data_IF_525135320032
#
_entry.id   IF_525135320032
#
_cell.length_a   1.000
_cell.length_b   1.000
_cell.length_c   1.000
_cell.angle_alpha   90.00
_cell.angle_beta   90.00
_cell.angle_gamma   90.00
#
_symmetry.space_group_name_H-M   'P 1'
#
loop_
_entity.id
_entity.type
_entity.pdbx_description
1 polymer ?
#
# COMPACT_ATOMS: atom_id res chain seq x y z
N UNK A 1 14.11 -1.37 4.04
CA UNK A 1 15.33 -1.01 5.76
C UNK A 1 13.93 -0.39 6.35
N UNK A 2 12.57 0.31 6.63
CA UNK A 2 12.03 0.52 7.09
C UNK A 2 10.88 -0.38 7.82
N UNK A 3 10.83 -1.64 7.47
CA UNK A 3 9.86 -2.54 7.76
C UNK A 3 10.15 -3.96 8.00
N UNK A 4 11.19 -4.13 6.97
CA UNK A 4 11.94 -5.82 7.49
C UNK A 4 13.35 -5.69 7.37
N UNK A 5 14.07 -4.68 8.04
CA UNK A 5 14.89 -4.60 8.89
C UNK A 5 16.31 -4.73 7.85
N UNK A 6 16.27 -4.80 6.50
CA UNK A 6 17.32 -4.83 5.60
C UNK A 6 17.15 -6.68 4.92
N UNK A 7 16.42 -7.32 6.03
CA UNK A 7 16.25 -8.74 5.27
C UNK A 7 15.42 -8.74 4.28
N UNK A 8 14.46 -8.05 3.39
CA UNK A 8 14.43 -8.18 2.40
C UNK A 8 14.84 -8.61 1.06
N UNK A 9 14.43 -9.36 0.22
CA UNK A 9 14.93 -9.73 -0.40
C UNK A 9 14.09 -9.43 -2.07
N UNK A 10 15.00 -7.60 -2.54
CA UNK A 10 13.72 -7.42 -3.94
C UNK A 10 14.54 -8.09 -5.01
N UNK A 11 13.68 -8.22 -5.73
CA UNK A 11 14.07 -8.90 -7.45
C UNK A 11 13.88 -7.35 -8.63
N UNK A 12 14.69 -6.59 -8.80
CA UNK A 12 14.21 -5.56 -10.02
C UNK A 12 13.20 -6.17 -10.53
N UNK A 13 12.50 -4.80 -11.30
CA UNK A 13 11.15 -5.50 -12.47
C UNK A 13 12.00 -4.88 -13.90
N UNK A 14 12.07 -5.92 -14.52
CA UNK A 14 11.81 -5.59 -16.02
C UNK A 14 10.94 -3.73 -16.62
N UNK A 15 10.06 -3.74 -16.23
CA UNK A 15 9.22 -2.92 -16.23
C UNK A 15 9.72 -1.81 -15.76
N UNK A 16 9.73 -0.66 -16.81
CA UNK A 16 10.03 0.78 -16.58
C UNK A 16 9.49 1.87 -15.93
N UNK A 17 9.95 2.86 -15.22
CA UNK A 17 8.50 3.91 -14.67
C UNK A 17 8.39 4.29 -16.05
N UNK A 18 6.67 4.29 -16.24
CA UNK A 18 5.48 4.54 -16.62
C UNK A 18 4.30 5.24 -15.93
N UNK A 19 3.34 5.74 -16.05
CA UNK A 19 2.22 6.01 -15.59
C UNK A 19 1.36 5.60 -15.55
N UNK A 20 1.39 4.02 -16.18
CA UNK A 20 0.59 3.06 -15.87
C UNK A 20 1.22 2.04 -14.95
N UNK A 21 2.30 2.57 -14.16
CA UNK A 21 3.28 1.12 -13.16
C UNK A 21 3.77 2.24 -12.00
N UNK A 22 4.09 1.60 -10.94
CA UNK A 22 4.33 2.01 -9.94
C UNK A 22 3.54 2.49 -8.85
N UNK A 23 4.06 3.71 -8.45
CA UNK A 23 3.06 4.46 -7.35
C UNK A 23 3.02 5.95 -7.79
N UNK A 24 1.50 6.67 -7.90
CA UNK A 24 1.01 7.72 -7.57
C UNK A 24 0.31 8.35 -6.83
N UNK A 25 0.41 9.83 -6.34
CA UNK A 25 -0.41 10.25 -5.24
C UNK A 25 -1.42 11.45 -6.30
N UNK A 26 -2.49 11.10 -5.36
CA UNK A 26 -3.86 11.61 -6.24
C UNK A 26 -4.34 12.72 -4.57
N UNK A 27 -3.69 14.21 -4.84
CA UNK A 27 -3.97 15.21 -3.75
C UNK A 27 -4.92 16.06 -3.60
N UNK A 28 -6.04 15.38 -2.57
CA UNK A 28 -7.45 15.92 -2.67
C UNK A 28 -7.95 16.74 -1.80
N UNK A 29 -8.21 17.56 -1.75
CA UNK A 29 -8.87 19.40 -0.47
C UNK A 29 -9.89 18.58 -0.01
N UNK A 30 -10.75 17.14 0.88
CA UNK A 30 -11.67 17.14 1.64
C UNK A 30 -11.58 17.13 2.83
N UNK A 31 -12.59 17.13 3.26
CA UNK A 31 -12.99 17.30 4.48
C UNK A 31 -13.47 16.00 5.42
N UNK A 32 -12.70 15.43 6.57
CA UNK A 32 -12.74 14.41 7.32
C UNK A 32 -13.79 14.98 8.44
N UNK A 33 -14.99 13.89 8.74
CA UNK A 33 -16.00 14.09 9.63
C UNK A 33 -16.52 12.80 10.22
N UNK A 34 -16.47 11.90 11.25
CA UNK A 34 -17.11 11.77 11.56
C UNK A 34 -16.53 10.14 10.43
N UNK A 35 -15.49 10.08 10.71
CA UNK A 35 -15.20 8.50 10.08
C UNK A 35 -14.99 8.64 8.69
N UNK A 36 -16.15 9.50 7.67
CA UNK A 36 -15.89 9.47 6.28
C UNK A 36 -14.71 11.43 5.75
N UNK A 37 -14.80 10.88 4.45
CA UNK A 37 -13.89 12.11 3.52
C UNK A 37 -14.69 11.89 2.17
N UNK A 38 -16.00 12.68 2.40
CA UNK A 38 -17.51 12.15 0.97
C UNK A 38 -16.21 12.76 -0.19
N UNK A 39 -15.68 13.70 0.08
CA UNK A 39 -14.99 14.45 -1.49
C UNK A 39 -13.98 13.22 -1.90
N UNK A 40 -13.12 12.82 -1.04
CA UNK A 40 -12.44 12.04 -1.50
C UNK A 40 -12.68 10.86 -1.65
N UNK A 41 -14.09 9.98 -0.91
CA UNK A 41 -15.02 8.75 -2.21
C UNK A 41 -15.51 9.36 -3.60
N UNK A 42 -15.82 10.41 -3.47
CA UNK A 42 -16.27 10.94 -4.75
C UNK A 42 -15.07 10.83 -5.83
N UNK A 43 -14.30 11.74 -5.59
CA UNK A 43 -12.97 11.38 -6.31
C UNK A 43 -12.53 10.03 -6.83
N UNK A 44 -12.29 9.11 -5.41
CA UNK A 44 -11.98 8.10 -6.07
C UNK A 44 -12.86 7.03 -6.84
N UNK A 45 -14.61 7.07 -6.63
CA UNK A 45 -15.39 6.35 -7.47
C UNK A 45 -15.17 7.15 -9.06
N UNK A 46 -15.03 8.45 -9.14
CA UNK A 46 -14.79 8.75 -10.96
C UNK A 46 -13.71 8.14 -10.88
N UNK A 47 -12.19 8.33 -10.51
CA UNK A 47 -11.49 7.07 -11.04
C UNK A 47 -11.11 5.59 -11.21
N UNK A 48 -12.37 4.66 -10.17
CA UNK A 48 -12.44 3.35 -10.73
C UNK A 48 -13.45 3.43 -11.74
N UNK A 49 -14.47 4.60 -11.89
CA UNK A 49 -15.17 4.10 -13.40
C UNK A 49 -14.09 4.45 -14.63
N UNK A 50 -13.18 5.80 -14.43
CA UNK A 50 -12.51 6.02 -15.54
C UNK A 50 -11.11 4.82 -15.54
N UNK A 51 -10.82 3.91 -14.43
CA UNK A 51 -9.98 2.87 -15.24
C UNK A 51 -10.53 2.09 -15.33
N UNK A 52 -11.95 1.35 -14.43
CA UNK A 52 -12.86 0.44 -15.40
C UNK A 52 -12.48 0.00 -17.39
N UNK A 53 -13.05 1.83 -17.17
CA UNK A 53 -13.77 2.50 -18.86
C UNK A 53 -12.17 1.92 -19.57
N UNK A 54 -11.43 2.59 -19.04
CA UNK A 54 -9.96 2.41 -19.77
C UNK A 54 -9.20 0.74 -20.06
N UNK A 55 -8.73 0.26 -18.48
CA UNK A 55 -8.26 -0.50 -18.43
C UNK A 55 -9.50 -1.99 -18.08
N UNK A 56 -9.73 -2.99 -19.41
CA UNK A 56 -10.90 -3.87 -18.95
C UNK A 56 -9.95 -4.83 -19.17
N UNK A 57 -8.76 -5.11 -19.35
CA UNK A 57 -8.16 -6.55 -19.26
C UNK A 57 -6.93 -6.03 -18.06
N UNK A 58 -7.10 -4.90 -17.00
CA UNK A 58 -6.43 -4.92 -15.01
C UNK A 58 -7.16 -5.35 -14.63
N UNK A 59 -6.97 -6.11 -13.24
CA UNK A 59 -7.98 -6.31 -12.22
C UNK A 59 -7.18 -5.24 -11.23
N UNK A 60 -8.67 -4.62 -10.68
CA UNK A 60 -8.70 -3.61 -9.48
C UNK A 60 -9.36 -3.90 -8.46
N UNK A 61 -8.63 -3.25 -7.20
CA UNK A 61 -8.99 -3.86 -5.82
C UNK A 61 -9.04 -1.69 -5.05
N UNK A 62 -9.81 -2.08 -4.29
CA UNK A 62 -9.66 -0.91 -3.84
C UNK A 62 -9.85 -0.92 -1.89
N UNK A 63 -8.58 -0.04 -1.40
CA UNK A 63 -8.69 -0.25 0.02
C UNK A 63 -8.46 1.50 0.71
N UNK A 64 -9.57 1.58 1.63
CA UNK A 64 -9.77 2.39 2.23
C UNK A 64 -9.45 2.27 3.66
N UNK A 65 -8.96 2.95 4.64
CA UNK A 65 -8.54 2.99 6.29
C UNK A 65 -9.23 2.88 7.08
N UNK A 66 -10.71 2.93 7.19
CA UNK A 66 -11.69 3.03 8.03
C UNK A 66 -12.73 2.16 7.37
N UNK A 67 -14.09 1.22 8.03
CA UNK A 67 -14.85 0.70 7.57
C UNK A 67 -15.98 1.99 6.97
N UNK A 68 -16.32 2.84 7.61
CA UNK A 68 -17.32 4.12 7.30
C UNK A 68 -16.83 4.64 5.85
N UNK A 69 -15.72 4.72 5.80
CA UNK A 69 -15.03 5.02 3.85
C UNK A 69 -15.62 4.18 3.02
N UNK A 70 -15.51 3.10 3.44
CA UNK A 70 -15.60 2.01 2.66
C UNK A 70 -16.98 1.82 2.45
N UNK A 71 -17.90 1.29 3.43
CA UNK A 71 -19.28 1.54 2.82
C UNK A 71 -19.83 2.73 2.69
N UNK A 72 -19.38 3.81 2.52
CA UNK A 72 -19.83 5.25 1.71
C UNK A 72 -19.03 5.12 -0.20
N UNK A 73 -18.12 4.66 -0.35
CA UNK A 73 -17.50 4.03 -1.42
C UNK A 73 -18.12 3.17 -1.91
N UNK A 74 -18.25 1.77 -1.60
CA UNK A 74 -19.38 0.73 -2.06
C UNK A 74 -20.67 1.35 -2.47
N UNK A 75 -21.26 2.13 -1.36
CA UNK A 75 -22.23 2.69 -1.79
C UNK A 75 -22.61 3.63 -3.53
N UNK A 76 -21.41 4.59 -3.48
CA UNK A 76 -21.03 5.10 -4.39
C UNK A 76 -20.82 4.06 -5.88
N UNK A 77 -19.63 3.09 -5.74
CA UNK A 77 -19.95 2.22 -6.61
C UNK A 77 -20.95 1.42 -7.30
N UNK A 78 -21.83 0.71 -6.20
CA UNK A 78 -23.71 0.24 -6.06
C UNK A 78 -24.13 1.37 -7.46
N UNK A 79 -24.20 2.57 -6.98
CA UNK A 79 -25.23 3.30 -8.00
C UNK A 79 -24.22 3.68 -9.68
N UNK A 80 -22.91 3.47 -9.57
CA UNK A 80 -22.73 4.22 -10.55
C UNK A 80 -22.63 2.37 -11.70
N UNK A 81 -22.78 1.84 -10.64
CA UNK A 81 -22.91 0.39 -11.59
C UNK A 81 -24.27 0.31 -12.01
N UNK A 82 -25.33 1.30 -11.62
CA UNK A 82 -26.44 0.90 -12.22
C UNK A 82 -26.46 2.10 -12.85
N UNK A 83 -26.24 2.87 -13.00
CA UNK A 83 -26.53 3.82 -14.16
C UNK A 83 -25.42 3.61 -15.40
N UNK A 84 -24.04 3.03 -15.24
CA UNK A 84 -23.16 3.10 -16.61
C UNK A 84 -23.01 1.39 -16.63
N UNK A 85 -23.94 0.97 -17.81
CA UNK A 85 -23.65 -0.39 -17.71
C UNK A 85 -22.27 -0.95 -18.49
N UNK A 86 -21.13 -0.05 -18.75
CA UNK A 86 -19.77 -0.49 -19.16
C UNK A 86 -19.39 -0.99 -17.51
N UNK A 87 -19.25 0.11 -16.33
CA UNK A 87 -19.13 -0.62 -15.24
C UNK A 87 -19.54 -1.49 -14.64
N UNK A 88 -20.89 -2.05 -14.62
CA UNK A 88 -20.97 -3.25 -14.25
C UNK A 88 -20.68 -4.45 -15.14
N UNK A 89 -20.56 -4.33 -16.67
CA UNK A 89 -20.07 -5.23 -17.10
C UNK A 89 -18.25 -5.65 -16.90
N UNK A 90 -17.59 -4.84 -16.36
CA UNK A 90 -15.97 -4.76 -15.91
C UNK A 90 -16.36 -5.44 -14.80
N UNK A 91 -17.31 -5.20 -13.58
CA UNK A 91 -17.60 -6.04 -12.46
C UNK A 91 -17.72 -7.37 -12.75
N UNK A 92 -18.49 -7.51 -13.56
CA UNK A 92 -19.12 -9.11 -13.93
C UNK A 92 -18.23 -9.94 -14.61
N UNK A 93 -17.56 -9.52 -15.57
CA UNK A 93 -16.06 -9.81 -16.13
C UNK A 93 -15.01 -10.22 -15.08
N UNK A 94 -15.08 -9.95 -13.97
CA UNK A 94 -13.86 -10.25 -13.02
C UNK A 94 -14.54 -11.30 -11.92
N UNK A 95 -15.91 -11.13 -11.63
CA UNK A 95 -16.33 -12.19 -11.08
C UNK A 95 -16.17 -13.31 -10.57
N UNK A 96 -16.25 -13.72 -12.07
CA UNK A 96 -15.39 -15.45 -11.68
C UNK A 96 -14.05 -15.69 -12.23
N UNK A 97 -13.67 -14.62 -12.72
CA UNK A 97 -11.76 -14.81 -13.24
C UNK A 97 -11.18 -15.54 -11.92
N UNK A 98 -10.52 -16.29 -12.31
CA UNK A 98 -9.25 -17.38 -11.15
C UNK A 98 -10.06 -17.76 -10.19
N UNK A 99 -11.42 -18.31 -10.23
CA UNK A 99 -12.30 -18.51 -9.39
C UNK A 99 -12.79 -17.62 -8.53
N UNK A 100 -12.95 -16.22 -8.73
CA UNK A 100 -13.17 -15.21 -7.97
C UNK A 100 -12.02 -14.72 -7.27
N UNK A 101 -11.03 -14.91 -7.38
CA UNK A 101 -9.73 -14.44 -6.46
C UNK A 101 -9.45 -13.57 -6.95
N UNK A 102 -9.56 -12.69 -8.71
CA UNK A 102 -9.54 -11.90 -9.64
C UNK A 102 -10.55 -10.60 -9.25
N UNK A 103 -11.64 -10.69 -8.48
CA UNK A 103 -12.86 -9.83 -8.55
C UNK A 103 -12.56 -8.47 -7.85
N UNK A 104 -13.31 -7.74 -8.44
CA UNK A 104 -13.24 -6.03 -8.10
C UNK A 104 -13.61 -6.51 -6.64
N UNK A 105 -12.94 -5.65 -5.61
CA UNK A 105 -13.09 -5.23 -4.71
C UNK A 105 -13.12 -4.03 -4.09
N UNK A 106 -14.03 -3.23 -2.74
CA UNK A 106 -13.69 -2.36 -1.68
C UNK A 106 -13.76 -2.71 -0.76
N UNK A 107 -12.52 -2.66 -0.17
CA UNK A 107 -12.13 -3.40 1.33
C UNK A 107 -11.76 -2.00 1.95
N UNK A 108 -11.74 -2.38 3.92
CA UNK A 108 -10.91 -1.64 4.18
C UNK A 108 -9.49 -2.43 4.69
N UNK A 109 -8.42 -1.33 5.52
CA UNK A 109 -7.38 -1.92 5.74
C UNK A 109 -7.14 -2.93 6.16
N UNK A 110 -7.99 -3.65 7.04
CA UNK A 110 -8.26 -4.84 7.83
C UNK A 110 -8.08 -6.05 7.36
N UNK A 111 -9.17 -6.09 6.18
CA UNK A 111 -9.96 -7.14 5.55
C UNK A 111 -9.01 -7.10 4.31
N UNK A 112 -8.19 -6.71 3.74
CA UNK A 112 -7.18 -6.49 2.58
C UNK A 112 -6.43 -7.95 2.67
N UNK A 113 -6.12 -8.94 3.16
CA UNK A 113 -4.98 -9.66 3.78
C UNK A 113 -5.50 -10.90 2.60
N UNK A 114 -4.62 -11.21 2.03
CA UNK A 114 -4.43 -12.55 1.04
C UNK A 114 -4.86 -12.13 -0.38
N UNK A 115 -5.61 -10.73 -0.51
CA UNK A 115 -5.55 -10.18 -1.86
C UNK A 115 -4.75 -9.52 -2.57
N UNK A 116 -4.42 -9.91 -3.85
CA UNK A 116 -3.54 -8.94 -5.12
C UNK A 116 -4.79 -8.35 -6.07
N UNK A 117 -4.26 -7.60 -6.77
CA UNK A 117 -4.90 -7.43 -7.90
C UNK A 117 -3.82 -6.11 -8.72
N UNK A 118 -3.86 -6.44 -10.43
CA UNK A 118 -2.78 -5.79 -10.91
C UNK A 118 -2.74 -3.78 -10.41
N UNK A 119 -4.10 -3.39 -10.12
CA UNK A 119 -3.48 -2.12 -9.25
C UNK A 119 -4.32 -1.80 -8.10
N UNK A 120 -4.09 -1.44 -7.12
CA UNK A 120 -4.84 -0.97 -6.11
C UNK A 120 -5.07 0.45 -5.92
N UNK A 121 -5.94 0.59 -5.65
CA UNK A 121 -6.33 2.30 -5.17
C UNK A 121 -6.24 1.99 -3.81
N UNK A 122 -5.69 3.55 -3.45
CA UNK A 122 -5.81 3.58 -1.89
C UNK A 122 -6.22 4.26 -1.22
N UNK A 123 -7.46 4.49 -0.58
CA UNK A 123 -7.84 5.92 0.40
C UNK A 123 -7.38 6.21 1.48
N UNK A 124 -6.74 6.89 1.57
CA UNK A 124 -6.31 7.80 3.28
C UNK A 124 -7.37 7.62 4.69
N UNK A 125 -8.25 8.75 3.28
CA UNK A 125 -9.57 9.12 4.62
C UNK A 125 -9.52 9.96 5.22
N UNK A 126 -8.21 10.51 5.82
CA UNK A 126 -8.00 10.78 6.72
C UNK A 126 -7.78 12.86 5.86
N UNK A 127 -8.13 13.79 6.74
CA UNK A 127 -7.68 15.04 6.30
C UNK A 127 -7.99 16.41 7.62
N UNK A 128 -8.64 17.32 6.94
CA UNK A 128 -8.82 18.59 8.16
C UNK A 128 -10.18 18.83 8.33
N UNK A 129 -10.39 18.60 9.28
CA UNK A 129 -11.85 19.15 9.49
C UNK A 129 -12.90 19.80 9.25
N UNK A 130 -14.01 20.20 9.60
CA UNK A 130 -15.19 21.30 9.04
C UNK A 130 -14.03 23.30 9.58
N UNK A 131 -13.29 22.71 10.44
CA UNK A 131 -12.91 23.74 10.91
C UNK A 131 -11.85 24.19 10.24
N UNK A 132 -10.68 23.31 9.23
CA UNK A 132 -9.44 23.34 8.70
C UNK A 132 -8.40 22.71 9.87
N UNK A 133 -8.83 21.93 11.26
CA UNK A 133 -7.82 21.87 11.50
C UNK A 133 -7.87 19.98 11.54
N UNK A 134 -6.16 19.51 11.96
CA UNK A 134 -6.00 18.30 11.40
C UNK A 134 -5.67 17.44 12.26
N UNK A 135 -5.87 16.57 12.62
CA UNK A 135 -5.81 15.76 13.82
C UNK A 135 -5.47 14.51 13.57
N UNK A 136 -4.19 13.93 13.86
CA UNK A 136 -3.15 13.09 13.59
C UNK A 136 -3.80 11.70 14.22
N UNK A 137 -4.85 11.42 14.16
CA UNK A 137 -5.86 10.18 14.84
C UNK A 137 -5.88 9.41 13.68
N UNK A 138 -5.06 8.08 13.25
CA UNK A 138 -5.07 7.40 11.94
C UNK A 138 -5.88 6.05 12.66
N UNK A 139 -6.61 5.67 13.93
CA UNK A 139 -7.39 4.26 14.56
C UNK A 139 -6.15 3.44 14.24
N UNK A 140 -6.64 2.20 13.12
CA UNK A 140 -5.18 0.96 13.30
C UNK A 140 -4.32 1.13 13.18
N UNK A 141 -3.81 2.46 12.38
CA UNK A 141 -2.42 2.69 12.17
C UNK A 141 -1.53 3.47 13.16
N UNK A 142 -2.17 3.45 14.27
CA UNK A 142 -1.79 4.38 15.87
C UNK A 142 -0.72 3.45 16.41
N UNK A 143 -1.42 2.16 16.14
CA UNK A 143 -0.87 0.80 17.22
C UNK A 143 0.83 0.65 17.04
N UNK A 144 0.92 -0.27 17.44
CA UNK A 144 2.03 -0.73 17.23
C UNK A 144 2.21 -2.13 16.01
N UNK A 145 0.79 -2.60 15.53
CA UNK A 145 0.88 -3.30 14.13
C UNK A 145 0.55 -2.34 13.11
N UNK A 146 0.41 -0.98 12.97
CA UNK A 146 -0.02 -0.13 12.35
C UNK A 146 1.10 -0.20 11.18
N UNK A 147 2.33 -0.26 11.46
CA UNK A 147 3.34 -0.81 10.13
C UNK A 147 3.23 -2.25 9.33
N UNK A 148 2.62 -2.85 10.04
CA UNK A 148 2.52 -4.17 9.60
C UNK A 148 1.77 -4.24 8.38
N UNK A 149 0.29 -3.83 9.13
CA UNK A 149 -0.95 -3.55 8.48
C UNK A 149 -0.64 -2.58 6.96
N UNK A 150 0.23 -1.74 6.86
CA UNK A 150 0.42 -0.79 6.28
C UNK A 150 1.58 -1.29 5.33
N UNK A 151 2.04 -2.30 5.66
CA UNK A 151 3.40 -2.97 4.81
C UNK A 151 2.06 -4.57 3.82
N UNK A 152 1.36 -4.63 4.24
CA UNK A 152 0.44 -5.83 3.90
C UNK A 152 -0.20 -4.97 2.37
N UNK A 153 -0.87 -3.88 2.97
CA UNK A 153 -1.03 -3.43 1.68
C UNK A 153 -0.38 -2.61 0.52
N UNK A 154 0.40 -2.50 1.02
CA UNK A 154 1.74 -1.63 0.10
C UNK A 154 1.77 -3.46 -0.71
N UNK A 155 1.72 -4.38 -0.11
CA UNK A 155 2.52 -5.50 -1.10
C UNK A 155 1.05 -6.03 -1.88
N UNK A 156 0.13 -5.59 -2.17
CA UNK A 156 -0.65 -5.86 -2.78
C UNK A 156 -1.61 -5.81 -4.14
N UNK A 157 -0.40 -4.88 -4.63
CA UNK A 157 -0.37 -4.37 -6.31
C UNK A 157 0.80 -5.53 -6.97
N UNK A 158 0.26 -5.91 -8.09
CA UNK A 158 1.48 -6.31 -9.09
C UNK A 158 1.97 -5.32 -9.78
N UNK A 159 1.25 -4.42 -10.07
CA UNK A 159 1.64 -3.13 -11.40
C UNK A 159 1.60 -1.56 -10.24
N UNK A 160 0.78 -1.38 -9.66
CA UNK A 160 0.48 0.14 -9.81
C UNK A 160 0.05 -0.13 -8.58
N UNK A 161 -0.17 1.18 -7.18
CA UNK A 161 -0.86 1.66 -6.20
C UNK A 161 -0.88 3.31 -6.99
N UNK A 162 -2.50 3.49 -6.99
CA UNK A 162 -2.83 4.59 -6.81
C UNK A 162 -2.85 5.22 -5.27
N UNK A 163 -2.75 6.03 -5.24
CA UNK A 163 -3.11 6.51 -3.41
C UNK A 163 -3.82 8.06 -3.35
N UNK A 164 -5.01 8.22 -2.87
CA UNK A 164 -5.92 9.20 -2.63
C UNK A 164 -5.49 9.81 -1.33
N UNK A 165 -5.31 10.83 -1.01
CA UNK A 165 -5.18 11.61 -0.10
C UNK A 165 -5.30 13.18 0.16
N UNK A 166 -6.08 13.08 1.45
CA UNK A 166 -6.52 14.55 2.11
C UNK A 166 -5.81 15.38 3.25
N UNK A 167 -4.52 14.36 3.41
CA UNK A 167 -3.66 14.24 4.37
C UNK A 167 -2.73 15.62 4.37
N UNK A 168 -2.79 17.10 5.30
CA UNK A 168 -2.34 18.16 4.90
C UNK A 168 -0.44 18.14 5.36
N UNK A 169 0.41 17.76 3.91
CA UNK A 169 1.91 17.00 4.40
C UNK A 169 2.62 17.92 5.24
N UNK A 170 2.22 19.67 4.97
CA UNK A 170 2.98 20.55 5.76
C UNK A 170 2.56 20.44 7.17
N UNK A 171 1.60 19.78 7.67
CA UNK A 171 1.18 19.42 8.97
C UNK A 171 1.23 18.11 9.49
N UNK A 172 1.88 17.52 8.49
CA UNK A 172 1.90 15.52 9.04
C UNK A 172 2.92 15.65 9.71
N UNK A 173 3.05 15.83 11.03
CA UNK A 173 4.37 14.99 11.61
C UNK A 173 4.20 14.18 12.75
N UNK A 174 3.95 12.94 12.41
CA UNK A 174 4.03 11.57 13.26
C UNK A 174 4.75 11.84 14.26
N UNK A 175 4.72 11.42 15.85
CA UNK A 175 5.56 10.97 16.68
C UNK A 175 6.56 10.02 16.60
N UNK A 176 7.90 9.96 17.25
CA UNK A 176 8.80 8.91 17.03
C UNK A 176 8.02 7.85 16.96
N UNK A 177 7.64 7.45 18.17
CA UNK A 177 6.87 6.17 18.80
C UNK A 177 5.54 5.46 17.80
N UNK A 178 5.28 6.76 16.77
CA UNK A 178 4.05 5.68 15.62
C UNK A 178 4.63 5.53 14.75
N UNK A 179 5.00 4.51 14.62
CA UNK A 179 5.78 3.97 13.53
C UNK A 179 4.69 3.54 12.22
N UNK A 180 3.49 3.52 12.19
CA UNK A 180 2.04 3.28 11.46
C UNK A 180 2.25 4.72 10.81
N UNK A 181 2.19 5.88 11.42
CA UNK A 181 1.77 7.03 10.88
C UNK A 181 3.35 7.47 10.15
N UNK A 182 4.53 7.30 11.15
CA UNK A 182 5.28 7.53 10.07
C UNK A 182 5.75 6.93 8.51
N UNK A 183 5.40 5.46 8.73
CA UNK A 183 5.49 4.92 7.62
C UNK A 183 4.58 5.67 6.32
N UNK A 184 3.29 5.77 6.83
CA UNK A 184 2.38 6.17 5.98
C UNK A 184 2.66 7.47 5.17
N UNK A 185 3.07 8.61 6.60
CA UNK A 185 3.97 10.04 5.70
C UNK A 185 5.19 9.83 4.89
N UNK A 186 6.00 8.68 4.95
CA UNK A 186 7.13 7.99 3.72
C UNK A 186 6.53 8.05 2.62
N UNK A 187 5.36 6.97 3.14
CA UNK A 187 4.67 6.37 1.56
C UNK A 187 4.06 7.99 1.26
N UNK A 188 3.70 8.41 1.24
CA UNK A 188 3.32 9.53 1.04
C UNK A 188 3.93 10.46 0.19
N UNK A 189 5.02 10.87 0.93
CA UNK A 189 5.92 11.45 0.06
C UNK A 189 6.56 10.81 -1.02
N UNK A 190 7.07 9.34 -0.57
CA UNK A 190 7.57 8.75 -1.98
C UNK A 190 6.29 8.81 -3.15
N UNK A 191 5.47 8.78 -3.14
CA UNK A 191 4.01 8.67 -3.84
C UNK A 191 3.89 9.95 -4.87
N UNK A 192 4.31 10.70 -4.17
CA UNK A 192 4.20 12.28 -4.15
C UNK A 192 5.71 12.67 -5.01
N UNK A 193 7.10 12.13 -4.80
CA UNK A 193 8.14 12.77 -5.11
C UNK A 193 9.03 12.02 -6.53
N UNK A 194 8.07 10.68 -5.76
CA UNK A 194 9.10 8.94 -6.79
C UNK A 194 10.59 8.98 -6.33
N UNK A 195 10.44 9.41 -4.85
CA UNK A 195 12.13 9.80 -4.48
C UNK A 195 12.35 9.18 -2.90
N UNK A 196 12.52 8.18 -2.28
CA UNK A 196 12.69 8.28 -0.80
C UNK A 196 13.87 8.99 -0.41
N UNK A 197 14.05 9.53 0.30
CA UNK A 197 14.69 10.85 1.16
C UNK A 197 15.84 10.61 1.17
N UNK A 198 16.90 11.04 1.83
CA UNK A 198 18.38 11.49 0.83
C UNK A 198 18.82 10.51 1.44
N UNK A 199 18.63 9.42 2.73
CA UNK A 199 19.13 8.55 3.66
C UNK A 199 18.43 6.95 3.42
N UNK A 200 18.57 7.30 1.93
CA UNK A 200 18.41 5.42 1.10
C UNK A 200 19.95 5.66 1.07
N UNK A 201 20.74 4.48 1.21
CA UNK A 201 22.03 4.67 0.73
C UNK A 201 21.81 3.76 -0.83
N UNK A 202 22.81 4.96 -1.01
CA UNK A 202 22.69 4.33 -2.88
C UNK A 202 23.66 3.06 -2.88
N UNK A 203 22.78 2.33 -3.49
CA UNK A 203 23.73 0.92 -3.26
C UNK A 203 25.08 1.64 -4.41
N UNK A 204 26.03 1.25 -3.58
CA UNK A 204 27.47 2.23 -4.25
C UNK A 204 27.55 1.25 -5.67
N UNK A 205 27.56 0.55 -5.98
CA UNK A 205 27.23 -0.44 -6.95
C UNK A 205 26.38 -0.11 -8.43
N UNK A 206 25.23 0.62 -8.44
CA UNK A 206 24.52 0.70 -9.10
C UNK A 206 25.19 1.77 -9.91
N UNK A 207 25.19 1.23 -11.13
CA UNK A 207 25.73 1.61 -12.57
C UNK A 207 26.97 1.40 -12.61
N UNK A 208 27.63 0.87 -12.11
CA UNK A 208 29.59 0.55 -11.93
C UNK A 208 29.45 -0.87 -12.40
N UNK A 209 29.80 -1.66 -13.67
CA UNK A 209 30.03 -2.71 -14.20
C UNK A 209 31.69 -3.23 -12.58
N UNK A 210 30.61 -4.96 -12.66
CA UNK A 210 31.27 -5.52 -11.55
C UNK A 210 32.71 -6.18 -11.74
N UNK A 211 32.83 -6.31 -13.19
CA UNK A 211 33.95 -6.52 -13.76
C UNK A 211 34.53 -6.48 -15.45
N UNK A 212 35.70 -6.75 -15.95
CA UNK A 212 36.08 -5.73 -17.58
C UNK A 212 35.95 -6.74 -18.09
N UNK A 213 35.07 -7.98 -17.67
CA UNK A 213 34.29 -8.99 -19.01
C UNK A 213 32.69 -7.74 -19.29
N UNK A 214 32.32 -7.52 -18.34
CA UNK A 214 31.18 -6.73 -18.18
C UNK A 214 30.89 -5.45 -19.43
N UNK A 215 32.22 -4.46 -18.69
CA UNK A 215 32.46 -3.50 -19.45
C UNK A 215 32.82 -3.92 -20.78
N UNK A 216 33.15 -4.69 -21.36
CA UNK A 216 32.94 -5.67 -23.01
C UNK A 216 31.87 -5.58 -23.58
N UNK A 217 30.95 -6.68 -22.73
CA UNK A 217 29.77 -6.54 -23.09
C UNK A 217 28.38 -5.39 -23.13
N UNK A 218 28.99 -4.69 -22.24
CA UNK A 218 27.81 -3.26 -22.08
C UNK A 218 28.36 -2.39 -23.17
N UNK A 219 30.20 -2.05 -23.87
CA UNK A 219 30.73 -1.20 -25.10
C UNK A 219 30.02 -2.23 -25.94
N UNK A 220 29.65 -3.60 -26.43
CA UNK A 220 28.75 -4.37 -27.61
C UNK A 220 27.86 -4.01 -28.03
N UNK A 221 26.98 -4.28 -26.33
CA UNK A 221 25.57 -3.72 -26.34
C UNK A 221 25.28 -2.19 -27.06
N UNK A 222 25.92 -0.80 -26.70
CA UNK A 222 25.84 0.22 -27.22
C UNK A 222 26.48 0.32 -28.42
N UNK A 223 27.87 0.07 -29.25
CA UNK A 223 27.77 -0.15 -29.85
C UNK A 223 27.04 -0.90 -31.30
N UNK A 224 25.43 -1.47 -30.81
CA UNK A 224 24.46 -1.93 -31.65
C UNK A 224 23.46 -1.28 -31.37
N UNK A 225 23.76 -0.14 -30.91
CA UNK A 225 22.52 1.05 -30.97
C UNK A 225 21.49 0.52 -29.74
N UNK A 226 21.76 -0.21 -29.19
CA UNK A 226 20.79 -0.18 -27.13
C UNK A 226 21.44 0.62 -26.36
N UNK A 227 21.04 0.65 -25.18
CA UNK A 227 21.02 0.95 -24.41
C UNK A 227 21.58 0.25 -23.13
N UNK A 228 22.51 0.29 -22.43
CA UNK A 228 23.04 -0.97 -21.41
C UNK A 228 23.34 -0.44 -19.97
N UNK A 229 22.88 -0.92 -19.06
CA UNK A 229 22.28 0.08 -18.07
C UNK A 229 23.23 -1.30 -16.96
N UNK A 230 24.52 -1.18 -16.54
CA UNK A 230 24.81 -1.71 -15.20
C UNK A 230 24.01 -2.61 -14.52
N UNK A 231 24.35 -3.19 -13.51
CA UNK A 231 23.96 -3.89 -12.10
C UNK A 231 22.52 -3.40 -11.90
N UNK A 232 21.45 -3.54 -13.09
CA UNK A 232 20.17 -3.70 -12.27
C UNK A 232 19.61 -4.28 -11.44
N UNK A 233 19.31 -3.64 -10.22
CA UNK A 233 18.81 -4.25 -9.07
C UNK A 233 18.86 -3.41 -7.78
N UNK A 234 18.60 -3.62 -6.56
CA UNK A 234 19.10 -3.38 -5.43
C UNK A 234 19.26 -4.51 -4.24
N UNK A 235 19.83 -4.26 -3.25
CA UNK A 235 20.03 -5.46 -2.08
C UNK A 235 20.83 -6.59 -2.52
N UNK A 236 21.76 -6.84 -3.20
CA UNK A 236 22.79 -7.71 -3.33
C UNK A 236 21.83 -8.89 -4.62
N UNK A 237 20.63 -8.23 -5.14
CA UNK A 237 20.32 -8.68 -6.30
C UNK A 237 20.21 -8.28 -7.58
N UNK A 238 21.33 -8.15 -8.18
CA UNK A 238 21.50 -7.67 -9.82
C UNK A 238 21.56 -8.53 -11.33
N UNK A 239 20.89 -7.61 -11.59
CA UNK A 239 21.18 -8.41 -13.43
C UNK A 239 22.53 -7.53 -14.04
N UNK A 240 23.69 -8.44 -14.34
CA UNK A 240 24.65 -7.65 -14.16
C UNK A 240 24.19 -6.21 -15.85
N UNK A 241 23.89 -6.65 -16.68
CA UNK A 241 23.11 -5.69 -17.60
C UNK A 241 22.11 -4.99 -17.60
N UNK A 242 21.32 -4.13 -17.62
CA UNK A 242 19.59 -4.22 -18.08
C UNK A 242 20.08 -3.60 -19.78
N UNK A 243 19.15 -4.06 -20.96
CA UNK A 243 19.20 -3.54 -21.79
C UNK A 243 17.76 -2.81 -22.47
N UNK A 244 18.24 -1.64 -23.24
CA UNK A 244 16.91 -0.54 -22.81
C UNK A 244 17.11 -0.35 -24.57
N UNK A 245 15.75 0.31 -25.32
CA UNK A 245 15.62 0.61 -26.81
C UNK A 245 15.03 2.00 -26.50
N UNK A 246 15.23 2.87 -27.12
CA UNK A 246 14.69 4.06 -27.47
C UNK A 246 12.95 3.93 -27.94
N UNK A 247 12.72 2.98 -28.87
CA UNK A 247 11.69 2.69 -29.54
C UNK A 247 10.97 1.32 -28.32
N UNK A 248 11.23 1.42 -27.42
CA UNK A 248 10.26 0.35 -26.49
C UNK A 248 10.42 1.20 -25.59
N UNK A 249 9.67 1.98 -24.90
CA UNK A 249 10.10 2.89 -23.55
C UNK A 249 9.31 2.54 -22.34
N UNK A 250 8.84 1.56 -22.47
CA UNK A 250 8.25 0.59 -21.48
C UNK A 250 9.20 -0.22 -20.00
N UNK A 251 10.36 -0.18 -20.64
CA UNK A 251 11.27 -0.68 -19.78
C UNK A 251 12.23 -1.58 -20.21
N UNK A 252 12.91 -2.32 -19.42
CA UNK A 252 14.54 -3.44 -20.66
C UNK A 252 13.74 -3.84 -20.86
N UNK A 253 14.50 -4.25 -22.28
CA UNK A 253 14.01 -5.59 -23.58
C UNK A 253 14.30 -6.82 -22.73
N UNK A 254 15.60 -6.63 -21.97
CA UNK A 254 15.76 -8.32 -21.32
C UNK A 254 17.35 -7.92 -20.25
N UNK A 255 17.38 -8.63 -19.86
CA UNK A 255 18.84 -8.88 -18.93
C UNK A 255 20.06 -9.81 -19.58
N UNK A 256 21.01 -9.23 -19.33
CA UNK A 256 22.30 -10.07 -20.15
C UNK A 256 23.21 -10.34 -18.60
N UNK A 257 23.31 -11.62 -18.47
CA UNK A 257 24.23 -12.18 -17.55
C UNK A 257 25.35 -12.31 -17.72
N UNK A 258 26.50 -11.69 -17.32
CA UNK A 258 27.82 -12.22 -17.26
C UNK A 258 28.70 -13.10 -16.50
N UNK A 259 28.29 -14.42 -17.11
CA UNK A 259 29.34 -15.38 -16.42
C UNK A 259 30.64 -15.76 -16.20
N UNK A 260 31.56 -15.55 -14.81
CA UNK A 260 32.86 -15.45 -15.13
C UNK A 260 33.29 -17.22 -15.07
N UNK A 261 34.58 -17.82 -15.73
CA UNK A 261 35.05 -19.46 -15.75
C UNK A 261 34.82 -19.85 -14.50
N UNK A 262 35.23 -19.17 -13.34
CA UNK A 262 34.91 -19.55 -11.51
C UNK A 262 34.10 -20.03 -11.22
N UNK A 263 32.81 -19.95 -11.37
CA UNK A 263 31.40 -19.66 -10.88
C UNK A 263 30.62 -20.86 -10.80
N UNK A 264 31.41 -21.86 -11.33
CA UNK A 264 30.91 -23.31 -10.99
C UNK A 264 31.72 -24.40 -9.97
N UNK A 265 32.53 -23.72 -8.86
CA UNK A 265 32.59 -25.15 -7.74
C UNK A 265 31.84 -25.83 -6.94
N UNK A 266 30.31 -25.43 -6.74
CA UNK A 266 29.47 -26.10 -6.07
C UNK A 266 28.31 -25.99 -6.21
N UNK A 267 27.32 -26.99 -6.02
CA UNK A 267 26.33 -27.35 -5.92
C UNK A 267 25.33 -26.63 -6.02
N UNK A 268 25.26 -26.05 -4.52
CA UNK A 268 24.43 -25.07 -3.67
C UNK A 268 24.26 -24.00 -4.83
N UNK A 269 25.64 -23.34 -5.67
CA UNK A 269 25.67 -21.82 -6.03
C UNK A 269 24.56 -22.08 -7.04
N UNK A 270 24.59 -23.56 -7.75
CA UNK A 270 23.82 -24.04 -9.03
C UNK A 270 22.31 -23.56 -9.11
N UNK A 271 22.03 -24.32 -7.68
CA UNK A 271 20.78 -24.48 -6.96
C UNK A 271 19.96 -23.13 -7.01
N UNK A 272 20.76 -22.63 -6.32
CA UNK A 272 20.41 -20.88 -6.31
C UNK A 272 20.54 -19.81 -7.02
N UNK A 273 21.35 -20.13 -8.33
CA UNK A 273 21.30 -19.20 -9.31
C UNK A 273 19.99 -19.62 -9.97
N UNK A 274 19.77 -21.21 -10.32
CA UNK A 274 18.40 -21.33 -11.11
C UNK A 274 16.89 -21.39 -10.54
N UNK A 275 17.07 -21.15 -9.07
CA UNK A 275 15.66 -20.39 -8.42
C UNK A 275 15.96 -18.54 -8.48
N UNK A 276 16.65 -18.39 -8.80
CA UNK A 276 16.98 -16.60 -9.15
C UNK A 276 16.37 -16.38 -10.53
N UNK A 277 17.21 -17.13 -11.28
CA UNK A 277 16.73 -17.39 -13.03
C UNK A 277 15.12 -17.67 -12.87
N UNK A 278 14.39 -18.38 -12.34
CA UNK A 278 13.42 -18.69 -12.44
C UNK A 278 12.49 -17.62 -11.69
N UNK A 279 12.55 -16.91 -10.75
CA UNK A 279 12.34 -15.81 -10.20
C UNK A 279 12.21 -14.92 -11.31
N UNK A 280 13.43 -14.64 -11.84
CA UNK A 280 13.32 -13.68 -12.56
C UNK A 280 11.89 -13.18 -13.86
N UNK A 281 12.32 -14.89 -14.21
CA UNK A 281 11.74 -15.08 -15.20
C UNK A 281 9.83 -14.78 -15.13
N UNK A 282 9.74 -15.31 -13.97
CA UNK A 282 8.68 -14.89 -13.36
C UNK A 282 7.86 -13.72 -13.27
N UNK A 283 8.66 -12.74 -13.28
CA UNK A 283 8.37 -11.50 -12.97
C UNK A 283 8.76 -10.71 -14.52
N UNK A 284 8.86 -11.44 -15.54
CA UNK A 284 9.18 -10.69 -17.04
C UNK A 284 10.08 -10.51 -17.62
N UNK A 285 11.40 -10.74 -16.55
CA UNK A 285 12.75 -10.44 -17.43
C UNK A 285 13.00 -11.83 -18.58
N UNK A 286 13.57 -11.50 -19.77
CA UNK A 286 13.76 -11.99 -20.67
C UNK A 286 15.68 -12.48 -20.13
N UNK A 287 15.92 -13.33 -20.11
CA UNK A 287 17.64 -13.12 -19.75
C UNK A 287 18.41 -13.96 -20.82
N UNK A 288 19.46 -13.45 -21.05
CA UNK A 288 20.82 -13.74 -22.08
C UNK A 288 22.23 -14.03 -21.34
N UNK A 289 22.39 -15.51 -21.42
CA UNK A 289 23.43 -15.53 -20.29
C UNK A 289 24.58 -15.84 -21.66
N UNK A 290 26.09 -15.02 -21.35
CA UNK A 290 27.12 -15.24 -21.98
C UNK A 290 28.10 -15.76 -21.03
N UNK A 291 28.97 -16.60 -21.43
CA UNK A 291 30.10 -17.24 -20.78
C UNK A 291 31.87 -16.57 -21.28
N UNK A 292 32.20 -16.17 -20.26
CA UNK A 292 33.55 -15.26 -20.34
C UNK A 292 34.56 -15.98 -21.40
N UNK A 293 34.45 -17.80 -21.36
CA UNK A 293 35.19 -18.62 -22.08
C UNK A 293 34.71 -18.36 -23.45
N UNK A 294 33.32 -18.21 -23.92
CA UNK A 294 32.91 -18.36 -25.18
C UNK A 294 33.43 -16.56 -25.92
N UNK A 295 33.15 -15.58 -25.04
CA UNK A 295 33.54 -14.91 -25.36
C UNK A 295 34.73 -14.34 -26.06
N UNK A 296 35.36 -14.54 -24.97
CA UNK A 296 37.35 -14.22 -25.15
C UNK A 296 37.38 -15.24 -26.69
N UNK A 297 36.99 -16.15 -26.46
CA UNK A 297 37.18 -17.21 -27.33
C UNK A 297 36.76 -16.68 -29.40
N UNK A 298 35.61 -16.67 -29.16
CA UNK A 298 35.09 -15.94 -30.23
C UNK A 298 34.34 -14.52 -30.40
N UNK A 299 35.07 -13.72 -29.81
CA UNK A 299 34.40 -12.28 -29.46
C UNK A 299 33.24 -11.59 -31.07
N UNK A 300 33.97 -11.86 -32.09
CA UNK A 300 33.09 -11.28 -33.01
C UNK A 300 31.58 -12.00 -33.45
N UNK A 301 31.85 -13.91 -33.21
CA UNK A 301 30.98 -14.97 -33.09
C UNK A 301 29.64 -13.99 -31.81
N UNK A 302 30.11 -14.21 -30.67
CA UNK A 302 29.16 -14.12 -29.81
C UNK A 302 28.55 -12.60 -29.57
N UNK A 303 29.54 -11.35 -30.05
CA UNK A 303 28.82 -10.46 -30.14
C UNK A 303 27.72 -10.00 -30.92
N UNK A 304 27.86 -10.90 -32.59
CA UNK A 304 26.99 -10.99 -33.83
C UNK A 304 25.35 -12.29 -33.09
N UNK A 305 25.65 -13.00 -32.20
CA UNK A 305 25.19 -13.95 -32.08
C UNK A 305 23.80 -13.15 -30.61
N UNK A 306 24.51 -12.10 -29.61
CA UNK A 306 23.82 -11.09 -28.75
C UNK A 306 22.73 -10.11 -29.79
N UNK A 307 23.80 -9.57 -31.08
CA UNK A 307 22.87 -8.69 -31.65
C UNK A 307 21.52 -9.34 -32.02
N UNK A 308 21.70 -10.22 -32.87
CA UNK A 308 20.71 -11.26 -33.33
C UNK A 308 19.62 -11.35 -32.32
N UNK A 309 20.06 -11.43 -30.75
CA UNK A 309 18.88 -12.04 -29.93
C UNK A 309 18.91 -10.33 -29.26
N UNK A 310 19.01 -9.12 -29.36
CA UNK A 310 18.46 -8.07 -29.16
C UNK A 310 17.80 -7.20 -29.57
N UNK A 311 18.27 -8.12 -31.73
CA UNK A 311 17.09 -6.99 -32.30
C UNK A 311 15.53 -8.09 -32.29
N UNK A 312 15.69 -9.53 -32.31
CA UNK A 312 14.35 -10.35 -31.93
C UNK A 312 13.63 -10.16 -31.00
N UNK A 313 14.01 -9.60 -29.71
CA UNK A 313 13.41 -9.15 -28.30
C UNK A 313 12.60 -8.13 -28.80
N UNK A 314 13.44 -7.08 -29.20
CA UNK A 314 13.03 -5.54 -29.76
C UNK A 314 11.79 -5.70 -30.82
N UNK A 315 11.72 -6.72 -31.58
CA UNK A 315 10.74 -7.05 -32.26
C UNK A 315 9.38 -7.33 -31.95
N UNK A 316 9.62 -8.50 -30.86
CA UNK A 316 8.52 -8.83 -29.93
C UNK A 316 7.98 -7.75 -28.94
N UNK A 317 8.91 -7.41 -28.47
CA UNK A 317 8.40 -5.88 -27.54
C UNK A 317 7.57 -5.23 -28.00
N UNK A 318 7.67 -4.78 -29.32
CA UNK A 318 7.31 -3.96 -29.96
C UNK A 318 5.77 -4.28 -30.84
N UNK A 319 5.75 -5.59 -31.20
CA UNK A 319 4.64 -6.37 -31.35
C UNK A 319 3.53 -6.61 -30.39
N UNK A 320 4.54 -6.53 -29.40
CA UNK A 320 2.93 -7.10 -28.16
C UNK A 320 2.65 -5.21 -27.19
N UNK A 321 3.31 -4.43 -27.88
CA UNK A 321 2.69 -2.85 -27.45
C UNK A 321 1.56 -2.36 -27.84
N UNK A 322 0.60 -1.91 -26.59
CA UNK A 322 -0.96 -1.55 -26.95
C UNK A 322 -0.99 -0.69 -27.92
N UNK A 323 -1.99 -0.49 -28.86
CA UNK A 323 -1.70 0.11 -29.52
C UNK A 323 -2.08 1.47 -28.97
N UNK A 324 -1.19 2.73 -29.11
CA UNK A 324 -1.71 4.34 -28.76
C UNK A 324 -3.01 4.27 -29.70
N UNK A 325 -4.16 4.15 -29.25
CA UNK A 325 -4.96 5.30 -29.57
C UNK A 325 -5.33 7.10 -29.25
N UNK A 326 -4.13 7.43 -30.61
CA UNK A 326 -4.57 8.55 -30.05
C UNK A 326 -5.64 9.30 -30.13
N UNK A 327 -6.07 10.17 -29.04
CA UNK A 327 -7.36 10.66 -29.09
C UNK A 327 -7.68 11.82 -29.81
N UNK A 328 -8.67 11.06 -30.72
CA UNK A 328 -9.32 12.05 -32.02
C UNK A 328 -9.59 13.43 -31.44
N UNK A 329 -8.49 14.18 -31.62
CA UNK A 329 -8.40 15.77 -31.02
C UNK A 329 -10.27 15.79 -32.31
N UNK A 330 -11.48 16.13 -31.31
CA UNK A 330 -12.26 16.41 -32.06
C UNK A 330 -12.08 17.99 -31.63
N UNK A 331 -12.18 18.93 -33.53
CA UNK A 331 -12.16 20.31 -33.42
C UNK A 331 -13.04 20.98 -32.61
N UNK A 332 -12.86 21.60 -31.50
CA UNK A 332 -14.04 22.23 -30.78
C UNK A 332 -14.58 23.48 -31.32
N UNK A 333 -15.81 23.25 -32.00
CA UNK A 333 -16.14 24.31 -32.53
C UNK A 333 -16.49 25.49 -32.44
N UNK A 334 -15.33 26.66 -32.38
CA UNK A 334 -15.66 27.87 -31.65
C UNK A 334 -16.87 28.78 -32.18
N UNK A 335 -17.78 28.38 -31.09
CA UNK A 335 -18.97 29.27 -31.04
C UNK A 335 -19.07 30.09 -30.82
N UNK A 336 -19.23 31.56 -31.42
CA UNK A 336 -19.40 32.90 -31.23
C UNK A 336 -19.58 33.43 -29.82
N UNK A 337 -18.84 33.97 -28.98
CA UNK A 337 -19.82 34.69 -27.99
C UNK A 337 -20.03 35.77 -28.16
N UNK A 338 -21.80 35.95 -28.21
CA UNK A 338 -23.05 36.53 -28.46
C UNK A 338 -22.74 37.57 -26.91
N UNK A 339 -22.44 38.53 -27.00
CA UNK A 339 -22.81 39.66 -25.81
C UNK A 339 -23.76 39.62 -24.97
N UNK A 340 -24.09 39.35 -23.68
CA UNK A 340 -25.30 39.15 -23.17
C UNK A 340 -25.02 40.01 -22.47
N UNK A 341 -26.05 41.26 -22.33
CA UNK A 341 -25.95 42.43 -20.87
C UNK A 341 -26.18 42.41 -19.82
N UNK A 342 -25.53 43.28 -18.88
CA UNK A 342 -25.70 43.30 -17.28
C UNK A 342 -27.22 43.34 -16.71
N UNK A 343 -27.34 42.30 -16.34
CA UNK A 343 -28.72 42.20 -14.98
C UNK A 343 -28.29 42.84 -13.61
N UNK A 344 -28.47 44.24 -13.45
CA UNK A 344 -28.56 44.64 -12.24
C UNK A 344 -29.11 43.95 -11.07
N UNK A 345 -28.48 43.30 -9.93
CA UNK A 345 -29.15 42.40 -8.60
C UNK A 345 -29.79 43.62 -8.07
N UNK A 346 -31.02 43.16 -7.71
CA UNK A 346 -32.17 43.73 -7.09
C UNK A 346 -31.92 43.62 -5.47
N UNK A 347 -31.72 43.77 -4.48
CA UNK A 347 -31.76 43.73 -3.44
C UNK A 347 -32.99 43.69 -2.99
N UNK A 348 -33.85 42.86 -2.29
CA UNK A 348 -34.88 41.79 -1.31
C UNK A 348 -33.90 41.37 -0.16
N UNK A 349 -34.18 41.97 1.10
CA UNK A 349 -33.84 41.49 2.36
C UNK A 349 -34.95 40.43 2.29
N UNK A 350 -34.80 39.35 3.00
CA UNK A 350 -36.15 37.83 3.16
C UNK A 350 -36.09 38.32 5.10
N UNK A 351 -36.72 38.64 5.38
CA UNK A 351 -36.77 38.66 6.95
C UNK A 351 -37.21 37.12 7.53
N UNK A 352 -36.40 36.89 8.60
CA UNK A 352 -36.16 35.64 9.16
C UNK A 352 -36.67 35.59 10.78
N UNK A 353 -38.08 35.25 11.17
CA UNK A 353 -38.29 34.93 12.77
C UNK A 353 -38.14 34.71 13.29
N UNK A 354 -37.66 35.26 14.62
CA UNK A 354 -37.22 34.91 15.84
C UNK A 354 -37.12 33.46 16.02
N UNK A 355 -36.81 32.14 16.41
CA UNK A 355 -36.92 31.13 17.33
C UNK A 355 -37.02 31.56 18.88
N UNK A 356 -37.85 30.92 19.54
CA UNK A 356 -37.74 30.66 20.99
C UNK A 356 -37.01 30.23 22.05
N UNK A 357 -36.50 30.39 22.98
CA UNK A 357 -35.40 30.08 23.63
C UNK A 357 -36.04 28.71 24.42
N UNK A 358 -35.23 27.84 24.66
CA UNK A 358 -35.98 27.24 25.72
C UNK A 358 -34.34 26.01 25.90
N UNK A 359 -33.90 26.41 27.44
CA UNK A 359 -33.87 25.33 28.18
C UNK A 359 -31.86 25.19 28.50
N UNK A 360 -31.29 25.97 29.38
CA UNK A 360 -30.34 25.72 30.00
C UNK A 360 -30.10 24.51 30.49
N UNK A 361 -29.13 23.24 30.45
CA UNK A 361 -28.84 21.95 31.13
C UNK A 361 -27.70 22.15 30.84
N UNK A 362 -26.46 22.47 31.79
CA UNK A 362 -25.18 22.31 31.83
C UNK A 362 -25.19 20.59 32.24
N UNK A 363 -24.23 20.09 31.36
CA UNK A 363 -23.46 19.08 31.61
C UNK A 363 -22.54 18.97 32.96
N UNK A 364 -22.72 18.40 33.70
CA UNK A 364 -21.71 18.46 35.18
C UNK A 364 -20.19 17.98 34.63
N UNK A 365 -19.13 18.70 34.91
CA UNK A 365 -17.84 18.12 34.71
C UNK A 365 -17.25 16.76 34.87
N UNK A 366 -16.91 16.10 34.59
CA UNK A 366 -16.21 14.88 34.53
C UNK A 366 -15.11 14.60 35.37
N UNK A 367 -14.80 14.26 36.32
CA UNK A 367 -13.66 14.64 37.08
C UNK A 367 -12.29 13.71 36.64
N UNK A 368 -11.64 15.38 36.39
CA UNK A 368 -10.02 14.80 35.33
C UNK A 368 -9.48 14.37 36.52
N UNK A 369 -8.90 12.97 37.13
CA UNK A 369 -8.10 12.68 37.50
C UNK A 369 -6.79 12.77 36.52
N UNK A 370 -6.26 13.46 36.77
CA UNK A 370 -4.50 13.17 36.15
C UNK A 370 -3.88 12.78 37.28
N UNK A 371 -3.63 11.46 36.50
CA UNK A 371 -2.95 10.59 37.58
C UNK A 371 -1.89 10.87 36.65
N UNK A 372 -0.61 11.41 37.47
CA UNK A 372 1.00 11.59 37.22
C UNK A 372 1.78 10.38 36.80
N UNK A 373 2.30 10.09 35.17
CA UNK A 373 3.14 9.32 34.87
C UNK A 373 3.90 8.04 35.49
N UNK A 374 4.07 8.75 36.48
CA UNK A 374 5.19 7.97 37.86
C UNK A 374 5.06 6.60 38.64
N UNK A 375 3.60 6.06 38.38
CA UNK A 375 3.28 4.97 38.98
C UNK A 375 2.28 3.42 38.27
N UNK A 376 2.09 4.14 37.36
CA UNK A 376 1.70 2.81 36.46
C UNK A 376 2.60 1.48 36.68
N UNK A 377 1.85 0.59 36.83
CA UNK A 377 2.62 -0.64 37.04
C UNK A 377 2.99 -1.06 35.32
N UNK A 378 4.15 -2.06 35.32
CA UNK A 378 4.39 -2.44 33.70
C UNK A 378 3.39 -3.09 32.62
N UNK A 379 3.42 -2.69 31.76
CA UNK A 379 2.85 -3.59 30.76
C UNK A 379 2.09 -4.65 30.58
N UNK A 380 0.91 -5.41 30.68
CA UNK A 380 0.14 -6.54 30.60
C UNK A 380 1.02 -7.44 29.70
N UNK A 381 1.65 -8.43 29.96
CA UNK A 381 2.22 -9.43 29.54
C UNK A 381 1.54 -11.04 29.64
N UNK A 382 2.22 -11.89 28.92
CA UNK A 382 1.85 -13.36 29.16
C UNK A 382 2.75 -14.05 30.78
N UNK A 383 1.77 -14.10 31.26
CA UNK A 383 1.74 -14.47 33.06
C UNK A 383 1.65 -13.53 33.81
N UNK A 384 0.81 -11.99 33.21
CA UNK A 384 0.63 -10.87 34.05
C UNK A 384 -0.95 -11.70 34.49
N UNK A 385 -1.49 -11.21 35.97
CA UNK A 385 -3.32 -11.16 36.30
C UNK A 385 -3.60 -9.81 36.09
N UNK A 386 -4.76 -10.04 35.26
CA UNK A 386 -5.85 -9.04 35.18
C UNK A 386 -6.91 -8.75 35.77
N UNK A 387 -7.37 -7.72 36.43
CA UNK A 387 -8.56 -7.82 36.58
C UNK A 387 -9.53 -6.42 35.51
N UNK A 388 -10.64 -6.76 35.36
CA UNK A 388 -11.23 -5.67 33.85
C UNK A 388 -12.60 -5.48 34.62
N UNK A 389 -13.39 -4.51 34.02
CA UNK A 389 -14.76 -4.41 33.69
C UNK A 389 -15.65 -4.36 32.42
N UNK A 390 -16.11 -5.03 32.08
CA UNK A 390 -16.99 -5.21 30.75
C UNK A 390 -17.37 -3.56 30.53
N UNK A 391 -17.27 -2.69 29.68
CA UNK A 391 -17.69 -1.46 29.04
C UNK A 391 -19.42 -1.51 28.50
N UNK A 392 -19.50 -2.91 27.31
CA UNK A 392 -20.48 -2.77 26.89
C UNK A 392 -20.84 -4.33 26.21
N UNK A 393 -22.27 -4.83 25.54
CA UNK A 393 -22.78 -6.35 25.41
C UNK A 393 -23.16 -6.55 26.45
N UNK A 394 -23.53 -8.12 26.81
CA UNK A 394 -24.53 -8.68 27.52
C UNK A 394 -23.83 -8.59 28.90
N UNK A 395 -22.61 -8.14 29.33
CA UNK A 395 -21.72 -8.06 30.83
C UNK A 395 -21.31 -7.35 30.61
N UNK A 396 -21.79 -5.77 30.19
CA UNK A 396 -21.62 -4.29 30.51
C UNK A 396 -21.66 -4.72 32.32
N UNK A 397 -20.47 -3.86 32.63
CA UNK A 397 -20.63 -3.60 34.02
C UNK A 397 -20.43 -4.53 35.00
N UNK A 398 -20.25 -5.83 33.88
CA UNK A 398 -19.56 -6.93 34.96
C UNK A 398 -17.49 -6.74 34.99
N UNK A 399 -17.39 -7.06 36.09
CA UNK A 399 -15.87 -7.57 36.23
C UNK A 399 -15.64 -9.03 36.46
N UNK A 400 -14.35 -8.76 35.70
CA UNK A 400 -14.04 -10.44 36.12
C UNK A 400 -12.46 -10.53 36.23
N UNK A 401 -11.86 -11.99 36.56
CA UNK A 401 -10.51 -11.74 36.78
C UNK A 401 -9.99 -12.76 35.90
N UNK A 402 -8.92 -12.60 34.98
CA UNK A 402 -8.34 -13.47 34.40
C UNK A 402 -6.76 -13.59 34.14
N UNK A 403 -6.18 -14.43 34.35
CA UNK A 403 -4.81 -14.85 34.19
C UNK A 403 -4.51 -15.60 32.87
N UNK A 404 -3.68 -14.74 32.34
CA UNK A 404 -2.91 -14.71 30.92
C UNK A 404 -2.12 -15.56 30.69
N UNK A 405 -2.13 -16.83 30.63
CA UNK A 405 -0.81 -17.75 29.72
C UNK A 405 -0.49 -18.14 28.75
N UNK A 406 0.68 -18.30 28.49
CA UNK A 406 1.41 -18.71 27.42
C UNK A 406 1.52 -20.74 27.65
N UNK A 407 1.07 -20.99 28.44
CA UNK A 407 1.07 -22.66 28.89
C UNK A 407 0.22 -23.32 27.66
N UNK A 408 0.79 -24.35 27.46
CA UNK A 408 0.10 -25.64 26.21
C UNK A 408 -0.93 -26.24 27.01
N UNK A 409 -1.96 -27.00 26.67
CA UNK A 409 -2.96 -27.53 27.38
C UNK A 409 -2.90 -28.69 28.31
N UNK A 410 -1.69 -29.15 28.69
CA UNK A 410 -1.44 -30.33 29.25
C UNK A 410 -0.78 -29.85 31.39
N UNK A 411 -0.83 -28.48 30.76
CA UNK A 411 0.34 -27.76 32.44
C UNK A 411 -0.54 -26.64 33.17
N UNK A 412 -1.88 -26.32 32.52
CA UNK A 412 -2.81 -25.44 33.44
C UNK A 412 -2.90 -25.53 34.47
N UNK A 413 -2.41 -25.09 35.38
CA UNK A 413 -2.92 -24.86 37.30
C UNK A 413 -3.76 -23.81 37.40
N UNK A 414 -4.48 -24.43 37.91
CA UNK A 414 -6.20 -23.27 38.07
C UNK A 414 -5.07 -22.20 39.48
N UNK A 415 -5.41 -21.07 39.37
CA UNK A 415 -5.50 -20.26 40.03
C UNK A 415 -6.59 -19.77 40.71
N UNK A 416 -6.48 -19.72 42.09
CA UNK A 416 -8.15 -19.77 42.81
C UNK A 416 -8.56 -17.96 42.75
N UNK A 417 -9.82 -18.05 42.52
CA UNK A 417 -10.38 -16.63 41.59
C UNK A 417 -10.13 -15.75 40.89
N UNK A 418 -9.80 -16.32 39.40
CA UNK A 418 -9.04 -15.84 38.36
C UNK A 418 -9.57 -17.21 37.17
N UNK A 419 -9.99 -16.91 36.24
CA UNK A 419 -10.21 -17.29 35.02
C UNK A 419 -9.15 -17.44 34.29
N UNK A 420 -8.48 -18.21 33.63
CA UNK A 420 -6.94 -18.79 32.99
C UNK A 420 -7.44 -18.82 31.66
N UNK A 421 -7.01 -17.29 30.87
CA UNK A 421 -7.38 -17.06 29.61
C UNK A 421 -5.90 -17.41 28.56
N UNK A 422 -6.19 -17.91 27.11
CA UNK A 422 -5.10 -18.31 26.92
C UNK A 422 -4.35 -17.43 25.94
N UNK A 423 -2.98 -17.30 25.77
CA UNK A 423 -2.41 -15.92 24.79
C UNK A 423 -3.21 -15.73 24.01
N UNK A 424 -4.08 -16.60 22.62
CA UNK A 424 -4.38 -16.79 21.59
C UNK A 424 -5.74 -16.38 21.54
N UNK A 425 -6.26 -16.43 22.77
CA UNK A 425 -7.84 -15.53 22.71
C UNK A 425 -8.35 -14.38 22.23
N UNK A 426 -8.81 -13.67 22.09
CA UNK A 426 -9.31 -12.40 21.15
C UNK A 426 -9.06 -11.12 22.02
N UNK A 427 -10.01 -11.47 23.54
CA UNK A 427 -9.49 -10.92 24.73
C UNK A 427 -8.18 -10.64 25.00
N UNK A 428 -7.18 -11.79 25.60
CA UNK A 428 -6.15 -11.61 25.73
C UNK A 428 -5.29 -10.74 24.55
N UNK A 429 -5.12 -10.93 23.44
CA UNK A 429 -4.64 -10.48 22.32
C UNK A 429 -5.17 -9.01 22.61
N UNK A 430 -5.72 -8.04 22.89
CA UNK A 430 -6.61 -7.03 22.84
C UNK A 430 -5.98 -6.08 24.18
N UNK A 431 -5.31 -7.12 25.17
CA UNK A 431 -5.26 -6.33 26.43
C UNK A 431 -3.22 -6.00 26.66
N UNK A 432 -2.41 -6.93 25.40
CA UNK A 432 -1.26 -7.15 25.85
C UNK A 432 -0.18 -5.96 25.05
N UNK A 433 0.51 -5.47 26.21
CA UNK A 433 1.06 -4.06 25.85
C UNK A 433 0.36 -2.97 26.68
N UNK A 434 -1.17 -2.91 27.02
CA UNK A 434 -1.87 -2.09 27.65
C UNK A 434 -1.60 -1.87 29.13
N UNK A 435 -2.07 -1.08 29.82
CA UNK A 435 -1.39 -0.55 31.21
C UNK A 435 -3.11 -0.34 32.02
N UNK A 436 -2.73 -0.21 33.29
CA UNK A 436 -3.72 -0.16 34.18
C UNK A 436 -4.40 1.33 33.89
N UNK A 437 -5.70 1.18 34.08
CA UNK A 437 -6.68 2.21 33.47
C UNK A 437 -7.25 2.36 32.00
N UNK A 438 -6.31 1.33 31.25
CA UNK A 438 -6.62 1.18 29.51
C UNK A 438 -7.70 0.52 29.17
N UNK A 439 -8.64 1.29 28.46
CA UNK A 439 -9.62 0.92 27.50
C UNK A 439 -8.94 0.32 26.57
N UNK A 440 -9.59 -1.63 26.11
CA UNK A 440 -9.61 -2.03 25.04
C UNK A 440 -10.76 -2.73 24.65
N UNK A 441 -10.38 -2.81 23.18
CA UNK A 441 -11.55 -3.57 22.95
C UNK A 441 -11.04 -5.00 22.04
N UNK A 442 -11.79 -5.84 21.72
CA UNK A 442 -11.79 -7.10 20.84
C UNK A 442 -12.67 -7.69 20.91
N UNK A 443 -13.01 -8.05 19.28
CA UNK A 443 -14.52 -9.15 18.67
C UNK A 443 -14.48 -10.35 19.56
N UNK A 444 -16.06 -10.55 19.22
CA UNK A 444 -16.55 -11.71 20.09
C UNK A 444 -17.87 -11.87 19.34
N UNK A 445 -17.39 -12.95 18.13
CA UNK A 445 -18.59 -13.49 17.47
C UNK A 445 -19.44 -12.19 16.54
N UNK A 446 -18.58 -11.26 16.19
CA UNK A 446 -18.70 -9.66 15.25
C UNK A 446 -19.49 -8.83 15.61
N UNK A 447 -19.37 -8.75 17.41
CA UNK A 447 -19.77 -7.96 18.29
C UNK A 447 -18.25 -7.51 18.85
N UNK A 448 -18.34 -5.99 19.06
CA UNK A 448 -17.12 -5.41 19.84
C UNK A 448 -17.35 -4.79 21.25
N UNK A 449 -16.60 -5.58 22.18
CA UNK A 449 -16.55 -5.69 22.88
C UNK A 449 -15.72 -5.35 23.60
N UNK A 450 -16.06 -3.77 24.46
CA UNK A 450 -15.12 -3.36 25.42
C UNK A 450 -14.86 -3.17 26.18
N UNK A 451 -13.45 -3.14 27.42
CA UNK A 451 -13.09 -3.65 28.24
C UNK A 451 -12.72 -2.67 29.04
N UNK A 452 -12.70 -2.05 30.67
CA UNK A 452 -11.80 -1.42 31.11
C UNK A 452 -10.44 -1.80 31.92
N UNK A 453 -9.38 -1.79 31.97
CA UNK A 453 -8.16 -2.87 32.25
C UNK A 453 -8.28 -2.21 33.92
N UNK A 454 -8.72 -2.51 34.99
CA UNK A 454 -8.84 -1.84 36.21
C UNK A 454 -7.88 -2.15 37.29
N UNK A 455 -6.89 -3.90 37.19
CA UNK A 455 -5.93 -3.60 38.10
C UNK A 455 -5.45 -4.70 37.22
N UNK A 456 -3.29 -4.78 37.24
CA UNK A 456 -3.17 -5.93 36.57
C UNK A 456 -1.38 -5.80 37.52
N UNK A 457 -1.61 -7.22 37.98
CA UNK A 457 -0.52 -8.35 38.45
C UNK A 457 0.84 -8.83 37.74
N UNK A 458 1.78 -8.18 37.44
CA UNK A 458 2.99 -9.24 36.63
C UNK A 458 3.56 -10.24 37.39
#
# INVERSE_FOLDING_TARGET
HYVYDNDLVIFPSPGGASDQMGVSLVQINGTFSRGINPAEAQVMADHIVEFMLNNPHRSLGVVVMNQSQMEQLDGLMLRKAEQDPAVAKYIDSWADKDAGLEKFFVKNLENVQGDERDVIFIGTVYGRDSQGRFYQRFGPLNGASGKRRLNVLFSRAKEQIVTFSSIPMDQFNPSDNNEGARLLKLWLQFSHSKRLGENTARDERRGIPDSPFEEHVIASVESLGFEAVPQVGVSNYFIDIGVKHPNYPFGYLCGVECDGAAYHSSKVARDRDRLREEVLQRLGWELYRIWSTDWFRDPHGERRKLGDYLETMLAIKIASMPEIVEPEISEVEEVPMENSGLIQADDKEINVPAAVNEGDTEPEPIPTAITTANDRKGPITPGSKVRIRYLNGPRAGVEARFWLTDLSEEHIAEVPGYTTVRQTAPICQSMFGAYEGDLVSYDLQNNEVGVEILEVEL
#
